data_IF_228048766899
#
_entry.id   IF_228048766899
#
_cell.length_a   1.000
_cell.length_b   1.000
_cell.length_c   1.000
_cell.angle_alpha   90.00
_cell.angle_beta   90.00
_cell.angle_gamma   90.00
#
_symmetry.space_group_name_H-M   'P 1'
#
loop_
_entity.id
_entity.type
_entity.pdbx_description
1 polymer ?
#
# COMPACT_ATOMS: atom_id res chain seq x y z
N UNK A 1 -45.77 -31.19 55.07
CA UNK A 1 -44.08 -31.20 55.39
C UNK A 1 -43.39 -30.38 54.95
N UNK A 2 -43.05 -29.33 55.59
CA UNK A 2 -42.43 -28.00 54.99
C UNK A 2 -41.06 -28.61 54.38
N UNK A 3 -40.86 -28.79 52.95
CA UNK A 3 -39.54 -29.41 52.67
C UNK A 3 -38.62 -28.05 52.35
N UNK A 4 -37.81 -27.77 53.06
CA UNK A 4 -36.40 -27.53 53.37
C UNK A 4 -35.58 -27.51 52.42
N UNK A 5 -34.73 -26.63 50.70
CA UNK A 5 -34.07 -26.99 50.36
C UNK A 5 -32.71 -26.53 50.45
N UNK A 6 -32.05 -27.84 50.29
CA UNK A 6 -30.65 -27.43 50.75
C UNK A 6 -29.49 -27.88 49.66
N UNK A 7 -28.91 -26.47 49.14
CA UNK A 7 -27.75 -26.92 47.97
C UNK A 7 -26.26 -27.28 48.61
N UNK A 8 -26.20 -28.38 48.85
CA UNK A 8 -24.83 -28.66 49.73
C UNK A 8 -24.82 -30.21 49.31
N UNK A 9 -23.25 -30.29 49.15
CA UNK A 9 -22.84 -31.74 48.88
C UNK A 9 -22.49 -32.20 50.30
N UNK A 10 -23.36 -33.58 50.30
CA UNK A 10 -22.91 -34.27 51.51
C UNK A 10 -23.78 -35.68 51.46
N UNK A 11 -23.08 -37.22 52.02
CA UNK A 11 -23.72 -37.90 52.46
C UNK A 11 -25.08 -38.35 51.87
N UNK A 12 -25.66 -39.39 51.30
CA UNK A 12 -27.26 -40.05 51.36
C UNK A 12 -27.72 -39.83 52.73
N UNK A 13 -26.83 -40.36 53.58
CA UNK A 13 -28.18 -40.43 55.06
C UNK A 13 -27.89 -39.10 55.92
N UNK A 14 -27.08 -38.23 55.19
CA UNK A 14 -26.67 -36.91 55.67
C UNK A 14 -28.07 -35.70 55.15
N UNK A 15 -28.48 -36.43 54.01
CA UNK A 15 -29.54 -35.14 53.76
C UNK A 15 -30.66 -35.44 54.03
N UNK A 16 -31.26 -34.31 54.69
CA UNK A 16 -32.69 -34.33 55.21
C UNK A 16 -33.69 -34.61 54.20
N UNK A 17 -34.00 -34.72 52.69
CA UNK A 17 -34.56 -35.24 51.96
C UNK A 17 -34.04 -36.26 50.55
N UNK A 18 -33.10 -37.16 51.60
CA UNK A 18 -32.66 -38.52 50.53
C UNK A 18 -33.62 -39.38 49.73
N UNK A 19 -34.53 -39.71 50.38
CA UNK A 19 -36.02 -40.04 49.99
C UNK A 19 -37.27 -39.73 49.30
N UNK A 20 -36.64 -38.18 49.07
CA UNK A 20 -38.13 -37.84 47.87
C UNK A 20 -38.06 -37.65 46.63
N UNK A 21 -38.58 -37.05 45.81
CA UNK A 21 -38.00 -37.13 44.38
C UNK A 21 -37.13 -36.18 44.13
N UNK A 22 -36.16 -36.19 43.41
CA UNK A 22 -35.09 -35.30 43.17
C UNK A 22 -34.70 -34.20 44.60
N UNK A 23 -34.63 -35.12 45.99
CA UNK A 23 -34.15 -34.45 47.14
C UNK A 23 -33.01 -34.95 47.37
N UNK A 24 -32.27 -36.23 46.62
CA UNK A 24 -30.46 -35.99 46.70
C UNK A 24 -30.96 -36.26 45.60
N UNK A 25 -29.21 -35.81 45.17
CA UNK A 25 -28.77 -36.52 43.48
C UNK A 25 -27.35 -37.16 42.85
N UNK A 26 -27.76 -38.33 43.18
CA UNK A 26 -26.53 -39.23 43.29
C UNK A 26 -25.52 -39.50 41.43
N UNK A 27 -26.28 -38.68 40.49
CA UNK A 27 -25.54 -38.72 39.49
C UNK A 27 -25.99 -37.53 38.39
N UNK A 28 -24.62 -37.17 37.76
CA UNK A 28 -24.42 -35.54 37.04
C UNK A 28 -25.94 -35.67 35.83
N UNK A 29 -26.34 -36.68 35.44
CA UNK A 29 -27.64 -36.26 34.49
C UNK A 29 -29.20 -35.94 35.43
N UNK A 30 -29.18 -35.57 36.59
CA UNK A 30 -30.37 -35.98 37.53
C UNK A 30 -29.53 -34.36 38.48
N UNK A 31 -28.22 -33.67 37.59
CA UNK A 31 -28.46 -32.28 38.41
C UNK A 31 -29.29 -31.64 37.46
N UNK A 32 -29.74 -30.31 38.53
CA UNK A 32 -30.86 -29.11 37.82
C UNK A 32 -29.90 -28.34 36.91
N UNK A 33 -30.28 -27.90 36.13
CA UNK A 33 -30.04 -27.35 35.07
C UNK A 33 -30.36 -26.68 34.27
N UNK A 34 -30.39 -25.46 32.99
CA UNK A 34 -31.06 -24.79 32.31
C UNK A 34 -30.59 -25.21 31.01
N UNK A 35 -31.94 -25.82 30.39
CA UNK A 35 -31.85 -26.59 29.08
C UNK A 35 -31.77 -25.40 28.04
N UNK A 36 -32.79 -24.47 27.93
CA UNK A 36 -33.08 -23.20 26.96
C UNK A 36 -33.18 -22.38 27.92
N UNK A 37 -32.94 -20.33 27.06
CA UNK A 37 -33.03 -20.01 26.99
C UNK A 37 -33.68 -18.88 25.92
N UNK A 38 -35.15 -18.61 25.85
CA UNK A 38 -35.98 -18.24 24.69
C UNK A 38 -36.32 -17.13 25.48
N UNK A 39 -36.23 -15.95 24.04
CA UNK A 39 -35.18 -15.93 22.83
C UNK A 39 -33.93 -16.02 23.58
N UNK A 40 -33.04 -16.52 23.11
CA UNK A 40 -31.02 -17.07 23.17
C UNK A 40 -30.45 -16.13 22.58
N UNK A 41 -31.07 -14.38 22.33
CA UNK A 41 -30.17 -13.45 22.89
C UNK A 41 -31.51 -12.22 22.27
N UNK A 42 -30.89 -11.26 22.69
CA UNK A 42 -32.10 -9.75 22.89
C UNK A 42 -31.20 -8.65 22.64
N UNK A 43 -31.66 -7.86 21.77
CA UNK A 43 -31.52 -6.41 21.47
C UNK A 43 -31.30 -5.52 22.65
N UNK A 44 -29.80 -5.24 23.30
CA UNK A 44 -30.09 -3.82 24.69
C UNK A 44 -31.23 -3.18 24.08
N UNK A 45 -31.60 -2.61 25.24
CA UNK A 45 -32.58 -1.96 25.13
C UNK A 45 -32.75 -0.70 26.76
N UNK A 46 -32.83 0.39 26.18
CA UNK A 46 -32.58 1.85 27.73
C UNK A 46 -34.22 1.81 28.57
N UNK A 47 -35.60 1.76 27.46
CA UNK A 47 -36.55 1.90 27.96
C UNK A 47 -37.61 0.67 27.82
N UNK A 48 -37.13 -0.13 27.28
CA UNK A 48 -38.22 -1.77 27.32
C UNK A 48 -37.35 -2.35 28.11
N UNK A 49 -38.36 -3.44 29.18
CA UNK A 49 -37.99 -4.34 29.98
C UNK A 49 -38.39 -5.43 29.32
N UNK A 50 -37.36 -6.36 29.03
CA UNK A 50 -37.62 -7.02 27.69
C UNK A 50 -37.91 -8.69 28.70
N UNK A 51 -38.42 -9.82 28.71
CA UNK A 51 -38.54 -10.88 29.36
C UNK A 51 -37.91 -12.21 28.25
N UNK A 52 -37.61 -13.16 29.22
CA UNK A 52 -36.84 -14.69 28.37
C UNK A 52 -37.60 -15.28 29.29
N UNK A 53 -37.97 -16.87 28.63
CA UNK A 53 -38.10 -18.25 28.86
C UNK A 53 -37.03 -18.80 29.69
N UNK A 54 -36.98 -19.05 30.73
CA UNK A 54 -36.05 -19.96 31.13
C UNK A 54 -36.61 -21.41 31.07
N UNK A 55 -36.07 -22.45 30.20
CA UNK A 55 -36.44 -24.01 30.36
C UNK A 55 -36.12 -24.33 31.86
N UNK A 56 -36.37 -24.86 32.26
CA UNK A 56 -35.28 -25.89 33.80
C UNK A 56 -35.62 -27.23 33.60
N UNK A 57 -34.60 -27.69 33.53
CA UNK A 57 -34.66 -29.74 34.42
C UNK A 57 -34.37 -30.16 35.02
N UNK A 58 -34.80 -30.96 35.95
CA UNK A 58 -34.81 -31.57 37.19
C UNK A 58 -35.28 -30.50 38.17
N UNK A 59 -36.32 -29.53 38.26
CA UNK A 59 -36.41 -28.63 39.37
C UNK A 59 -36.90 -29.30 40.28
N UNK A 60 -36.58 -29.54 41.63
CA UNK A 60 -37.50 -29.64 42.53
C UNK A 60 -38.86 -28.89 43.09
N UNK A 61 -39.74 -29.46 43.10
CA UNK A 61 -41.32 -29.48 43.22
C UNK A 61 -41.39 -28.41 44.91
N UNK A 62 -42.00 -27.65 45.01
CA UNK A 62 -41.86 -26.58 45.94
C UNK A 62 -43.40 -26.34 46.48
N UNK A 63 -43.90 -26.49 47.40
CA UNK A 63 -45.23 -26.12 47.99
C UNK A 63 -45.13 -24.76 47.96
N UNK A 64 -44.47 -23.96 48.37
CA UNK A 64 -44.36 -22.34 48.50
C UNK A 64 -44.51 -21.78 47.06
N UNK A 65 -45.46 -20.91 47.06
CA UNK A 65 -45.73 -20.04 45.88
C UNK A 65 -44.15 -18.97 46.15
N UNK A 66 -43.43 -19.03 45.18
CA UNK A 66 -42.23 -17.69 44.90
C UNK A 66 -40.72 -18.55 45.63
N UNK A 67 -40.91 -20.14 45.28
CA UNK A 67 -39.93 -20.83 46.28
C UNK A 67 -38.03 -20.38 45.15
N UNK A 68 -38.69 -20.07 43.95
CA UNK A 68 -37.70 -19.72 42.94
C UNK A 68 -37.78 -18.57 42.65
N UNK A 69 -36.20 -17.71 42.06
CA UNK A 69 -36.03 -16.35 41.36
C UNK A 69 -35.67 -16.42 40.55
N UNK A 70 -35.09 -15.68 39.81
CA UNK A 70 -34.50 -15.20 38.48
C UNK A 70 -33.25 -14.27 39.21
N UNK A 71 -31.72 -13.94 38.74
CA UNK A 71 -30.91 -12.98 38.37
C UNK A 71 -30.44 -12.88 37.36
N UNK A 72 -29.62 -11.41 37.23
CA UNK A 72 -29.26 -11.38 35.94
C UNK A 72 -27.99 -10.53 36.58
N UNK A 73 -26.79 -11.13 36.19
CA UNK A 73 -25.50 -10.83 36.75
C UNK A 73 -25.57 -10.34 38.34
N UNK A 74 -25.89 -11.21 38.97
CA UNK A 74 -26.40 -11.17 40.29
C UNK A 74 -27.56 -10.62 40.83
N UNK A 75 -27.83 -10.01 40.33
CA UNK A 75 -29.14 -8.64 40.57
C UNK A 75 -30.41 -9.26 40.23
N UNK A 76 -31.35 -9.52 41.33
CA UNK A 76 -32.56 -10.41 41.30
C UNK A 76 -33.40 -9.66 40.20
N UNK A 77 -33.94 -10.39 39.08
CA UNK A 77 -35.15 -10.04 38.49
C UNK A 77 -36.23 -10.44 38.75
N UNK A 78 -37.59 -9.24 38.46
CA UNK A 78 -38.79 -10.39 38.38
C UNK A 78 -39.24 -11.18 37.37
N UNK A 79 -39.56 -12.51 38.57
CA UNK A 79 -39.80 -12.97 37.52
C UNK A 79 -40.74 -14.43 38.26
N UNK A 80 -41.17 -15.04 37.30
CA UNK A 80 -43.19 -15.78 37.42
C UNK A 80 -42.54 -17.42 36.52
N UNK A 81 -42.75 -18.51 38.10
CA UNK A 81 -42.40 -19.22 37.80
C UNK A 81 -43.59 -20.35 37.32
N UNK A 82 -43.90 -21.35 36.26
CA UNK A 82 -44.95 -21.62 35.53
C UNK A 82 -44.73 -23.62 35.20
N UNK A 83 -45.02 -24.24 35.96
CA UNK A 83 -43.82 -25.86 35.90
C UNK A 83 -42.75 -25.95 35.96
N UNK A 84 -42.07 -25.86 34.83
CA UNK A 84 -40.75 -25.87 34.69
C UNK A 84 -39.80 -24.47 33.72
N UNK A 85 -41.00 -24.11 33.57
CA UNK A 85 -40.73 -22.85 32.71
C UNK A 85 -40.55 -21.52 33.74
N UNK A 86 -39.46 -20.93 34.00
CA UNK A 86 -39.10 -19.31 34.40
C UNK A 86 -39.66 -18.28 33.66
N UNK A 87 -40.70 -17.20 33.34
CA UNK A 87 -40.23 -16.76 32.62
C UNK A 87 -39.60 -14.91 33.67
N UNK A 88 -38.61 -14.91 33.22
CA UNK A 88 -37.75 -13.72 33.86
C UNK A 88 -37.44 -12.50 33.07
N UNK A 89 -37.79 -11.48 34.13
CA UNK A 89 -37.39 -9.81 33.18
C UNK A 89 -35.82 -10.03 33.01
N UNK A 90 -35.21 -8.88 32.10
CA UNK A 90 -33.90 -9.10 31.82
C UNK A 90 -33.49 -7.03 32.39
N UNK A 91 -32.81 -6.77 32.89
CA UNK A 91 -32.35 -5.72 33.15
C UNK A 91 -31.81 -4.28 31.69
N UNK A 92 -32.33 -3.35 31.86
CA UNK A 92 -31.93 -2.19 31.09
C UNK A 92 -30.21 -2.10 30.52
N UNK A 93 -29.84 -1.65 29.71
CA UNK A 93 -28.58 -1.05 28.98
C UNK A 93 -27.71 -0.38 30.07
N UNK A 94 -28.60 0.08 30.62
CA UNK A 94 -27.46 1.52 31.80
C UNK A 94 -26.75 -0.11 33.06
N UNK A 95 -27.72 -1.32 33.08
CA UNK A 95 -27.11 -1.92 34.17
C UNK A 95 -26.03 -3.20 33.61
N UNK A 96 -26.02 -3.04 31.95
CA UNK A 96 -25.16 -4.29 31.69
C UNK A 96 -23.88 -3.33 31.48
N UNK A 97 -22.89 -4.24 31.06
CA UNK A 97 -21.61 -3.29 31.09
C UNK A 97 -21.60 -2.96 28.93
N UNK A 98 -20.70 -2.26 29.06
CA UNK A 98 -20.72 -1.81 27.51
C UNK A 98 -20.58 -3.25 26.48
N UNK A 99 -21.20 -2.68 25.59
CA UNK A 99 -20.71 -3.44 24.54
C UNK A 99 -19.58 -3.89 23.55
N UNK A 100 -18.67 -4.77 22.90
CA UNK A 100 -17.71 -4.54 22.26
C UNK A 100 -17.74 -4.32 20.91
N UNK A 101 -16.82 -3.35 20.82
CA UNK A 101 -17.02 -2.58 19.43
C UNK A 101 -16.90 -3.40 18.42
N UNK A 102 -15.96 -4.38 18.48
CA UNK A 102 -15.73 -5.83 17.70
C UNK A 102 -16.82 -6.69 17.34
N UNK A 103 -18.01 -7.26 18.30
CA UNK A 103 -18.81 -8.18 18.53
C UNK A 103 -20.12 -7.53 18.82
N UNK A 104 -20.46 -6.11 19.06
CA UNK A 104 -21.40 -5.83 19.42
C UNK A 104 -22.37 -6.36 20.69
N UNK A 105 -22.11 -7.74 20.99
CA UNK A 105 -21.73 -8.09 21.95
C UNK A 105 -21.89 -7.89 23.62
N UNK A 106 -22.65 -8.08 24.26
CA UNK A 106 -22.48 -8.19 25.82
C UNK A 106 -23.18 -9.68 26.20
N UNK A 107 -22.14 -10.32 27.28
CA UNK A 107 -22.50 -11.60 27.99
C UNK A 107 -23.40 -11.24 29.46
N UNK A 108 -24.14 -11.53 30.23
CA UNK A 108 -25.01 -11.63 30.97
C UNK A 108 -25.21 -13.30 31.53
N UNK A 109 -24.29 -13.29 33.02
CA UNK A 109 -24.90 -14.77 33.83
C UNK A 109 -26.30 -14.94 33.84
N UNK A 110 -27.30 -15.05 33.57
CA UNK A 110 -28.72 -15.81 34.01
C UNK A 110 -28.73 -16.99 35.03
N UNK A 111 -29.16 -16.53 36.34
CA UNK A 111 -29.21 -17.81 37.13
C UNK A 111 -30.53 -17.79 37.62
N UNK A 112 -30.58 -19.23 38.19
CA UNK A 112 -31.97 -19.48 38.96
C UNK A 112 -31.31 -19.26 40.30
N UNK A 113 -32.57 -19.14 40.99
CA UNK A 113 -31.85 -18.79 42.69
C UNK A 113 -33.26 -19.68 43.53
N UNK A 114 -32.87 -20.23 44.72
CA UNK A 114 -33.40 -20.37 45.80
C UNK A 114 -33.74 -19.09 46.55
N UNK A 115 -35.04 -19.02 46.85
CA UNK A 115 -35.46 -18.15 47.57
C UNK A 115 -35.04 -17.95 49.09
N UNK A 116 -35.01 -19.44 49.40
CA UNK A 116 -35.14 -19.56 50.72
C UNK A 116 -33.34 -19.92 51.30
N UNK A 117 -32.59 -20.22 50.14
CA UNK A 117 -30.86 -20.18 50.91
C UNK A 117 -30.48 -18.98 49.71
N UNK A 118 -30.53 -18.49 48.91
CA UNK A 118 -29.93 -17.52 48.57
C UNK A 118 -28.97 -17.83 47.42
N UNK A 119 -28.77 -19.04 47.18
CA UNK A 119 -27.99 -19.74 46.44
C UNK A 119 -28.27 -19.53 44.89
N UNK A 120 -27.43 -19.68 44.00
CA UNK A 120 -27.63 -20.26 42.38
C UNK A 120 -27.38 -21.64 42.39
N UNK A 121 -28.66 -22.16 41.86
CA UNK A 121 -28.31 -23.24 41.89
C UNK A 121 -28.48 -23.84 40.08
N UNK A 122 -28.97 -23.08 39.67
CA UNK A 122 -28.83 -23.45 37.59
C UNK A 122 -27.92 -21.77 37.28
N UNK A 123 -27.15 -22.07 36.38
CA UNK A 123 -26.80 -20.74 35.32
C UNK A 123 -26.40 -21.14 34.29
N UNK A 124 -27.13 -20.09 33.07
CA UNK A 124 -26.73 -20.16 31.55
C UNK A 124 -26.24 -18.55 31.32
N UNK A 125 -25.84 -18.64 29.74
CA UNK A 125 -25.38 -17.33 29.68
C UNK A 125 -26.29 -17.09 28.45
N UNK A 126 -26.22 -15.09 28.99
CA UNK A 126 -27.64 -14.71 27.86
C UNK A 126 -26.77 -13.77 27.16
N UNK A 127 -27.26 -14.12 26.02
CA UNK A 127 -26.61 -13.04 24.77
C UNK A 127 -26.78 -11.71 24.79
N UNK A 128 -26.71 -10.35 24.72
CA UNK A 128 -27.29 -9.40 24.32
C UNK A 128 -26.85 -8.58 23.28
N UNK A 129 -27.15 -7.86 22.26
CA UNK A 129 -26.53 -7.27 21.12
C UNK A 129 -27.00 -5.78 21.11
N UNK A 130 -25.91 -4.88 20.86
CA UNK A 130 -25.93 -3.41 20.94
C UNK A 130 -25.10 -3.43 18.78
N UNK A 131 -26.24 -2.96 17.94
CA UNK A 131 -25.45 -2.91 16.48
C UNK A 131 -24.84 -1.80 16.34
N UNK A 132 -25.55 -0.34 17.47
CA UNK A 132 -24.92 1.03 17.11
C UNK A 132 -23.14 0.79 17.78
N UNK A 133 -22.80 -0.28 18.84
CA UNK A 133 -21.56 0.05 19.09
C UNK A 133 -20.49 -1.09 17.96
N UNK A 134 -20.87 -1.74 16.62
CA UNK A 134 -20.21 -1.95 15.87
C UNK A 134 -19.78 -0.88 14.70
N UNK A 135 -18.63 -0.63 14.60
CA UNK A 135 -17.84 0.33 14.14
C UNK A 135 -17.45 0.04 12.12
N UNK A 136 -17.73 -0.94 12.18
CA UNK A 136 -17.27 -1.51 10.72
C UNK A 136 -18.42 -2.39 10.28
N UNK A 137 -18.42 -1.90 9.12
CA UNK A 137 -19.84 -2.42 7.88
C UNK A 137 -18.94 -3.99 7.93
N UNK A 138 -18.01 -4.37 7.64
CA UNK A 138 -17.49 -6.32 7.68
C UNK A 138 -18.23 -6.72 8.60
N UNK A 139 -17.70 -6.18 10.03
CA UNK A 139 -18.25 -6.81 11.67
C UNK A 139 -20.00 -7.00 11.51
N UNK A 140 -20.37 -5.71 11.37
CA UNK A 140 -21.72 -5.68 11.36
C UNK A 140 -22.60 -6.41 10.81
N UNK A 141 -22.20 -7.17 9.32
CA UNK A 141 -22.78 -7.87 8.27
C UNK A 141 -21.88 -9.30 7.93
N UNK A 142 -20.85 -9.66 8.51
CA UNK A 142 -20.75 -11.19 8.72
C UNK A 142 -20.89 -11.52 10.09
N UNK A 143 -21.61 -10.93 11.26
CA UNK A 143 -22.07 -11.66 12.60
C UNK A 143 -23.52 -12.13 11.86
N UNK A 144 -23.63 -13.51 13.29
CA UNK A 144 -25.24 -13.62 13.51
C UNK A 144 -25.82 -12.81 13.67
N UNK A 145 -25.52 -11.53 14.42
CA UNK A 145 -26.40 -10.68 14.58
C UNK A 145 -27.47 -9.97 13.49
N UNK A 146 -29.13 -9.92 13.91
CA UNK A 146 -29.52 -9.21 12.59
C UNK A 146 -29.86 -7.53 13.04
N UNK A 147 -28.54 -7.03 12.44
CA UNK A 147 -27.97 -5.25 11.87
C UNK A 147 -27.51 -5.62 10.85
N UNK A 148 -27.61 -4.40 10.49
CA UNK A 148 -28.09 -3.92 9.08
C UNK A 148 -26.53 -2.33 8.65
N UNK A 149 -26.12 -2.17 8.00
CA UNK A 149 -25.16 -1.24 7.55
C UNK A 149 -25.20 -0.32 7.14
N UNK A 150 -25.33 1.40 7.36
CA UNK A 150 -26.08 2.54 6.85
C UNK A 150 -24.28 3.32 6.48
N UNK A 151 -24.13 3.25 4.97
CA UNK A 151 -22.82 3.56 4.44
C UNK A 151 -23.06 4.97 4.44
N UNK A 152 -23.86 5.57 4.25
CA UNK A 152 -24.34 7.45 4.52
C UNK A 152 -24.02 7.52 5.61
N UNK A 153 -24.27 7.10 6.61
CA UNK A 153 -23.88 7.41 8.41
C UNK A 153 -22.84 6.84 8.96
N UNK A 154 -22.30 5.53 8.14
CA UNK A 154 -21.05 5.05 8.59
C UNK A 154 -21.50 4.90 10.12
N UNK A 155 -23.03 3.48 10.34
CA UNK A 155 -23.85 3.29 11.38
C UNK A 155 -23.50 2.22 11.28
N UNK A 156 -24.28 0.74 12.11
CA UNK A 156 -24.91 -0.22 12.29
C UNK A 156 -25.83 -0.12 13.30
N UNK A 157 -27.23 -0.59 12.94
CA UNK A 157 -28.61 -0.23 13.11
C UNK A 157 -28.76 -1.88 13.22
N UNK A 158 -30.23 -1.63 14.12
CA UNK A 158 -30.95 -2.79 14.34
C UNK A 158 -32.33 -2.27 13.23
N UNK A 159 -32.24 -1.64 13.17
CA UNK A 159 -33.77 -0.67 12.82
C UNK A 159 -33.00 0.20 11.29
N UNK A 160 -33.02 -0.82 10.40
CA UNK A 160 -32.74 -0.52 8.86
C UNK A 160 -33.56 0.71 8.05
N UNK A 161 -34.64 0.62 8.36
CA UNK A 161 -36.14 1.19 7.84
C UNK A 161 -36.12 2.89 8.28
N UNK A 162 -35.69 2.82 9.37
CA UNK A 162 -35.77 3.92 9.91
C UNK A 162 -34.51 4.59 9.93
N UNK A 163 -33.81 4.22 9.93
CA UNK A 163 -32.13 4.58 9.92
C UNK A 163 -31.57 4.78 8.53
N UNK A 164 -32.16 3.99 7.61
CA UNK A 164 -31.53 4.18 6.44
C UNK A 164 -32.52 4.71 5.46
N UNK A 165 -32.58 5.61 5.19
CA UNK A 165 -33.49 6.01 3.66
C UNK A 165 -33.56 4.73 2.99
N UNK A 166 -34.37 4.96 1.72
CA UNK A 166 -34.91 4.06 0.74
C UNK A 166 -33.99 3.88 0.02
N UNK A 167 -33.24 5.48 -0.39
CA UNK A 167 -32.22 5.27 -1.23
C UNK A 167 -30.81 4.82 -1.41
N UNK A 168 -30.92 4.71 0.01
CA UNK A 168 -29.86 3.85 0.08
C UNK A 168 -29.64 2.44 0.91
N UNK A 169 -29.15 1.46 0.03
CA UNK A 169 -29.27 -0.12 0.53
C UNK A 169 -29.39 -0.24 1.29
N UNK A 170 -29.74 -0.81 2.25
CA UNK A 170 -29.69 -1.78 3.91
C UNK A 170 -28.77 -2.80 3.51
N UNK A 171 -27.95 -3.35 4.19
CA UNK A 171 -26.98 -4.52 3.60
C UNK A 171 -27.54 -5.37 4.90
N UNK A 172 -28.06 -6.52 4.31
CA UNK A 172 -28.20 -7.45 6.04
C UNK A 172 -27.37 -8.20 5.80
N UNK A 173 -27.54 -8.97 7.27
CA UNK A 173 -26.47 -9.68 7.68
C UNK A 173 -26.98 -11.44 7.00
N UNK A 174 -25.89 -11.87 5.80
CA UNK A 174 -26.27 -12.86 5.05
C UNK A 174 -25.16 -14.20 5.64
N UNK A 175 -25.09 -15.22 5.79
CA UNK A 175 -24.13 -15.99 6.73
C UNK A 175 -23.33 -16.82 5.66
N UNK A 176 -23.04 -15.97 4.07
CA UNK A 176 -21.86 -16.64 3.34
C UNK A 176 -21.70 -15.76 2.33
N UNK A 177 -21.76 -14.58 2.07
CA UNK A 177 -21.21 -13.39 1.32
C UNK A 177 -21.62 -11.11 2.07
N UNK A 178 -20.44 -10.72 2.21
CA UNK A 178 -20.43 -9.44 2.56
C UNK A 178 -20.57 -8.57 1.60
N UNK A 179 -21.69 -8.03 1.95
CA UNK A 179 -22.03 -6.55 0.77
C UNK A 179 -21.58 -5.32 0.47
N UNK A 180 -20.42 -5.43 1.71
CA UNK A 180 -19.87 -3.67 2.04
C UNK A 180 -18.68 -3.50 0.90
N UNK A 181 -18.48 -2.45 0.34
CA UNK A 181 -17.50 -1.95 -0.24
C UNK A 181 -15.98 -2.01 0.34
N UNK A 182 -15.33 -2.37 -0.64
CA UNK A 182 -13.81 -2.64 -0.41
C UNK A 182 -13.22 -2.46 -1.49
N UNK A 183 -11.77 -2.28 -1.26
CA UNK A 183 -10.89 -1.72 -2.42
C UNK A 183 -9.99 -3.01 -2.41
N UNK A 184 -9.70 -3.42 -3.65
CA UNK A 184 -9.11 -4.50 -4.56
C UNK A 184 -7.61 -4.09 -3.67
N UNK A 185 -6.47 -5.16 -3.66
CA UNK A 185 -5.26 -5.09 -3.36
C UNK A 185 -5.14 -4.27 -5.03
N UNK A 186 -4.25 -3.00 -4.99
CA UNK A 186 -3.50 -2.70 -6.60
C UNK A 186 -2.61 -1.38 -5.98
N UNK A 187 -2.01 -1.65 -7.10
CA UNK A 187 -1.00 -0.58 -6.62
C UNK A 187 -0.86 0.39 -8.06
N UNK A 188 -1.07 1.44 -7.75
CA UNK A 188 -1.22 2.85 -8.51
C UNK A 188 -0.19 3.77 -8.59
N UNK A 189 0.49 3.98 -9.86
CA UNK A 189 1.63 5.22 -10.47
C UNK A 189 0.59 6.07 -10.65
N UNK A 190 0.10 7.77 -10.21
CA UNK A 190 0.05 8.81 -10.44
C UNK A 190 0.91 9.67 -10.89
N UNK A 191 0.98 10.68 -12.16
CA UNK A 191 2.19 11.12 -12.71
C UNK A 191 1.69 12.26 -11.96
N UNK A 192 2.95 13.11 -10.84
CA UNK A 192 2.76 14.45 -10.62
C UNK A 192 2.82 15.70 -11.75
N UNK A 193 2.04 17.10 -11.23
CA UNK A 193 2.78 17.85 -11.88
C UNK A 193 1.56 18.02 -13.06
N UNK A 194 0.31 17.03 -13.59
CA UNK A 194 -0.69 16.62 -14.61
C UNK A 194 -1.55 16.36 -13.89
N UNK A 195 -2.98 17.10 -14.36
CA UNK A 195 -4.23 16.58 -14.39
C UNK A 195 -4.64 15.40 -14.80
N UNK A 196 -4.72 14.80 -13.61
CA UNK A 196 -5.04 12.85 -14.39
C UNK A 196 -6.17 12.89 -13.32
N UNK A 197 -6.67 11.87 -13.74
CA UNK A 197 -7.93 11.22 -12.85
C UNK A 197 -7.33 9.66 -12.51
N UNK A 198 -7.81 9.71 -11.30
CA UNK A 198 -7.36 7.97 -10.85
C UNK A 198 -8.77 7.01 -10.83
N UNK A 199 -8.30 5.94 -11.25
CA UNK A 199 -9.09 4.79 -10.83
C UNK A 199 -8.89 4.02 -9.87
N UNK A 200 -9.85 3.51 -9.03
CA UNK A 200 -9.69 2.88 -7.95
C UNK A 200 -10.71 1.52 -8.54
N UNK A 201 -10.36 0.63 -8.04
CA UNK A 201 -10.44 -0.83 -8.39
C UNK A 201 -11.01 -1.49 -7.02
N UNK A 202 -12.22 -2.23 -6.85
CA UNK A 202 -12.76 -2.99 -5.56
C UNK A 202 -13.59 -3.33 -6.21
N UNK A 203 -14.76 -4.08 -5.16
CA UNK A 203 -16.24 -4.64 -5.22
C UNK A 203 -17.26 -4.28 -4.60
N UNK A 204 -18.21 -4.41 -4.67
CA UNK A 204 -19.74 -4.06 -4.11
C UNK A 204 -19.50 -2.24 -4.21
N UNK A 205 -19.23 -1.68 -5.19
CA UNK A 205 -19.38 0.02 -4.72
C UNK A 205 -20.83 0.09 -4.92
N UNK A 206 -21.61 0.85 -3.77
CA UNK A 206 -22.75 1.26 -3.94
C UNK A 206 -22.95 2.52 -5.17
N UNK A 207 -23.98 2.34 -6.02
CA UNK A 207 -24.44 3.96 -7.06
C UNK A 207 -25.50 4.80 -5.64
N UNK A 208 -24.54 6.00 -6.19
CA UNK A 208 -25.24 6.93 -5.05
C UNK A 208 -26.58 7.44 -6.22
N UNK A 209 -27.61 7.66 -5.41
CA UNK A 209 -28.99 7.94 -6.25
C UNK A 209 -29.75 9.11 -6.08
N UNK A 210 -29.18 9.70 -5.04
CA UNK A 210 -29.11 11.21 -4.44
C UNK A 210 -29.03 11.38 -2.80
N UNK A 211 -27.69 12.49 -2.98
CA UNK A 211 -27.41 12.39 -1.57
C UNK A 211 -27.58 14.08 -1.07
N UNK A 212 -27.58 14.86 -0.13
CA UNK A 212 -26.88 16.48 0.14
C UNK A 212 -25.95 16.26 0.39
N UNK A 213 -25.30 15.48 0.75
CA UNK A 213 -23.13 15.56 1.23
C UNK A 213 -22.84 14.20 0.80
N UNK A 214 -23.36 13.09 -0.41
CA UNK A 214 -23.16 11.61 -0.23
C UNK A 214 -22.29 11.24 -1.64
N UNK A 215 -21.51 12.09 -2.09
CA UNK A 215 -20.59 11.86 -3.38
C UNK A 215 -19.59 10.70 -2.76
N UNK A 216 -18.92 10.05 -3.54
CA UNK A 216 -17.44 9.57 -3.07
C UNK A 216 -16.51 10.79 -3.28
N UNK A 217 -15.64 10.44 -2.39
CA UNK A 217 -14.56 11.71 -2.34
C UNK A 217 -13.23 10.52 -2.18
N UNK A 218 -12.13 11.10 -2.45
CA UNK A 218 -10.77 10.23 -2.98
C UNK A 218 -9.72 11.14 -2.05
N UNK A 219 -9.31 10.78 -1.37
CA UNK A 219 -8.11 11.88 -0.81
C UNK A 219 -6.77 11.38 -0.91
N UNK A 220 -5.90 11.84 -1.84
CA UNK A 220 -4.33 11.37 -1.97
C UNK A 220 -3.21 12.62 -1.08
N UNK A 221 -2.50 11.86 -0.24
CA UNK A 221 -1.58 12.42 0.21
C UNK A 221 0.03 12.18 -0.01
N UNK A 222 0.67 13.10 0.01
CA UNK A 222 2.21 12.73 0.12
C UNK A 222 2.95 13.79 0.82
N UNK A 223 3.72 13.14 1.59
CA UNK A 223 4.07 14.00 2.34
C UNK A 223 3.41 14.71 3.69
N UNK A 224 3.17 16.10 3.42
CA UNK A 224 1.96 17.04 4.12
C UNK A 224 1.61 17.51 3.52
N UNK A 225 1.44 17.04 2.02
CA UNK A 225 0.19 17.50 1.00
C UNK A 225 -0.81 16.34 1.01
N UNK A 226 -1.90 17.27 0.88
CA UNK A 226 -3.19 16.13 0.82
C UNK A 226 -4.16 16.68 0.38
N UNK A 227 -4.92 16.20 -0.61
CA UNK A 227 -5.82 16.24 -1.69
C UNK A 227 -7.01 16.00 -1.86
N UNK A 228 -8.19 16.27 -1.01
CA UNK A 228 -9.40 15.81 -1.55
C UNK A 228 -10.55 15.96 -2.90
N UNK A 229 -10.94 15.03 -3.60
CA UNK A 229 -10.95 14.79 -4.95
C UNK A 229 -12.30 14.35 -4.97
N UNK A 230 -12.79 15.60 -5.75
CA UNK A 230 -14.68 14.68 -5.57
C UNK A 230 -14.36 13.68 -6.95
N UNK A 231 -14.98 12.21 -6.99
CA UNK A 231 -14.91 10.90 -7.69
C UNK A 231 -16.05 10.73 -7.83
N UNK A 232 -16.28 10.29 -9.03
CA UNK A 232 -17.56 9.49 -10.03
C UNK A 232 -17.49 7.77 -9.54
N UNK A 233 -18.71 7.10 -9.56
CA UNK A 233 -18.83 6.22 -9.11
C UNK A 233 -19.19 5.79 -11.06
N UNK A 234 -18.26 4.67 -11.18
CA UNK A 234 -18.55 4.36 -13.01
C UNK A 234 -19.43 2.61 -12.74
N UNK A 235 -19.10 2.10 -11.69
CA UNK A 235 -20.02 0.70 -11.45
C UNK A 235 -19.74 0.26 -10.07
N UNK A 236 -20.19 -0.76 -9.93
CA UNK A 236 -19.84 -2.06 -8.53
C UNK A 236 -18.75 -1.82 -8.36
N UNK A 237 -17.50 -1.65 -9.48
CA UNK A 237 -16.08 -2.59 -9.00
C UNK A 237 -15.10 -1.23 -9.40
N UNK A 238 -15.82 -0.16 -9.78
CA UNK A 238 -14.87 0.84 -10.16
C UNK A 238 -15.38 2.13 -9.52
N UNK A 239 -14.38 3.40 -8.82
CA UNK A 239 -14.56 4.89 -8.54
C UNK A 239 -13.39 5.35 -9.32
N UNK A 240 -13.62 6.57 -10.23
CA UNK A 240 -12.60 7.56 -11.00
C UNK A 240 -12.64 8.69 -9.81
N UNK A 241 -11.54 9.01 -9.21
CA UNK A 241 -11.50 9.78 -8.77
C UNK A 241 -10.69 11.71 -9.93
N UNK A 242 -11.33 12.93 -9.85
CA UNK A 242 -11.37 13.11 -10.37
C UNK A 242 -10.46 13.33 -11.21
N UNK A 243 -9.46 14.44 -12.14
CA UNK A 243 -8.76 15.41 -12.68
C UNK A 243 -7.79 16.04 -11.55
N UNK A 244 -6.66 15.84 -10.58
CA UNK A 244 -6.05 16.51 -9.89
C UNK A 244 -4.67 16.51 -10.25
N UNK A 245 -4.15 17.97 -9.86
CA UNK A 245 -2.77 18.23 -10.34
C UNK A 245 -1.94 17.73 -8.88
N UNK A 246 -1.00 16.87 -8.91
CA UNK A 246 -0.51 16.90 -7.70
C UNK A 246 0.80 17.12 -7.31
N UNK A 247 1.21 17.96 -6.64
CA UNK A 247 2.55 18.85 -6.15
C UNK A 247 3.53 17.47 -5.92
N UNK A 248 4.69 18.21 -6.01
CA UNK A 248 5.20 17.20 -6.17
C UNK A 248 7.05 17.52 -5.77
N UNK A 249 7.69 16.77 -5.03
CA UNK A 249 9.48 17.75 -4.88
C UNK A 249 10.17 17.50 -5.71
N UNK A 250 10.62 18.13 -5.75
CA UNK A 250 11.91 18.53 -7.05
C UNK A 250 13.02 17.73 -6.70
N UNK A 251 13.44 16.91 -5.82
CA UNK A 251 14.62 16.03 -5.77
C UNK A 251 14.40 14.57 -5.99
N UNK A 252 13.38 14.04 -6.30
CA UNK A 252 13.11 12.58 -6.27
C UNK A 252 11.98 11.98 -7.56
N UNK A 253 12.56 11.15 -8.13
CA UNK A 253 11.95 10.71 -9.95
C UNK A 253 10.42 9.74 -8.98
N UNK A 254 10.57 9.49 -7.84
CA UNK A 254 9.41 8.50 -7.43
C UNK A 254 9.07 8.76 -5.71
N UNK A 255 8.23 9.00 -5.72
CA UNK A 255 7.87 9.02 -3.69
C UNK A 255 6.37 8.32 -3.29
N UNK A 256 6.17 7.65 -2.10
CA UNK A 256 5.60 6.92 -1.95
C UNK A 256 4.12 7.57 -1.51
N UNK A 257 3.19 7.43 -1.53
CA UNK A 257 1.90 8.43 -0.99
C UNK A 257 0.99 7.33 -1.03
N UNK A 258 -0.40 7.82 -0.36
CA UNK A 258 -1.33 7.04 0.33
C UNK A 258 -2.65 7.64 -0.61
N UNK A 259 -3.86 6.55 -1.04
CA UNK A 259 -5.40 6.91 -1.25
C UNK A 259 -5.88 6.47 -0.52
N UNK A 260 -7.09 6.92 -0.18
CA UNK A 260 -7.96 6.54 0.71
C UNK A 260 -9.54 7.03 0.17
N UNK A 261 -10.29 6.31 -0.17
CA UNK A 261 -11.68 6.20 -0.19
C UNK A 261 -12.95 6.88 0.24
N UNK A 262 -14.19 7.49 0.19
CA UNK A 262 -15.22 7.65 1.55
C UNK A 262 -16.22 7.66 0.40
N UNK A 263 -17.29 6.98 1.23
CA UNK A 263 -18.44 7.28 0.85
C UNK A 263 -19.49 8.04 1.60
N UNK A 264 -19.75 9.34 1.64
CA UNK A 264 -20.46 10.25 2.45
C UNK A 264 -18.89 10.05 4.03
N UNK A 265 -19.66 9.76 4.75
CA UNK A 265 -18.58 9.42 6.00
C UNK A 265 -18.10 8.16 6.10
N UNK A 266 -18.67 7.14 5.63
CA UNK A 266 -17.68 6.12 5.49
C UNK A 266 -16.28 5.45 4.66
N UNK A 267 -15.60 5.53 5.46
CA UNK A 267 -14.64 5.18 4.56
C UNK A 267 -14.59 3.72 3.94
N UNK A 268 -14.04 2.96 3.06
CA UNK A 268 -13.94 2.10 2.37
C UNK A 268 -12.65 1.67 2.60
N UNK A 269 -12.54 0.40 3.07
CA UNK A 269 -11.57 -0.28 3.32
C UNK A 269 -11.27 -1.40 2.70
N UNK A 270 -9.35 -1.09 2.50
CA UNK A 270 -8.90 -2.53 1.68
C UNK A 270 -9.53 -4.08 1.98
N UNK A 271 -9.62 -5.15 1.30
CA UNK A 271 -10.21 -6.27 1.33
C UNK A 271 -8.82 -7.16 2.10
N UNK A 272 -7.68 -7.16 1.73
CA UNK A 272 -6.79 -6.91 2.33
C UNK A 272 -5.10 -6.66 1.61
N UNK A 273 -4.34 -6.16 3.08
CA UNK A 273 -3.43 -5.40 2.88
C UNK A 273 -3.51 -3.90 2.82
N UNK A 274 -2.54 -3.22 1.82
CA UNK A 274 -2.15 -1.61 1.49
C UNK A 274 -2.57 -1.52 0.11
N UNK A 275 -3.19 -0.18 -0.34
CA UNK A 275 -3.38 -0.05 -1.71
C UNK A 275 -1.79 0.38 -1.67
N UNK A 276 -0.34 0.50 -2.80
CA UNK A 276 0.45 1.06 -3.05
C UNK A 276 0.38 2.04 -3.72
N UNK A 277 0.73 3.34 -3.62
CA UNK A 277 0.40 3.98 -4.78
C UNK A 277 2.10 5.22 -4.60
N UNK A 278 2.30 5.05 -5.80
CA UNK A 278 3.51 5.76 -5.84
C UNK A 278 3.12 7.36 -7.14
N UNK A 279 3.27 8.61 -6.26
CA UNK A 279 4.03 9.66 -7.24
C UNK A 279 5.17 9.45 -8.31
N UNK A 280 5.17 9.91 -9.21
CA UNK A 280 6.08 10.21 -10.14
C UNK A 280 6.01 10.89 -11.49
N UNK A 281 7.56 11.71 -11.41
CA UNK A 281 7.40 12.85 -12.45
C UNK A 281 8.57 12.67 -13.86
N UNK A 282 7.73 12.38 -15.04
CA UNK A 282 8.54 11.85 -15.81
C UNK A 282 9.65 12.74 -16.74
N UNK A 283 9.65 14.17 -15.84
CA UNK A 283 10.62 15.25 -16.29
C UNK A 283 11.74 14.95 -15.50
N UNK A 284 11.71 14.40 -14.62
CA UNK A 284 12.92 13.94 -13.02
C UNK A 284 13.54 12.48 -13.55
N UNK A 285 12.37 11.59 -14.27
CA UNK A 285 13.45 10.74 -14.51
C UNK A 285 13.85 10.32 -15.96
N UNK A 286 13.75 11.64 -16.72
CA UNK A 286 15.20 11.40 -17.95
C UNK A 286 14.55 13.08 -18.39
N UNK A 287 16.04 13.44 -18.80
CA UNK A 287 16.28 14.67 -19.97
C UNK A 287 16.44 14.62 -21.05
N UNK A 288 16.98 13.28 -21.47
CA UNK A 288 17.01 13.35 -22.64
C UNK A 288 15.83 12.21 -23.40
N UNK A 289 15.61 12.30 -24.76
CA UNK A 289 14.62 11.32 -25.58
C UNK A 289 15.10 10.10 -25.48
N UNK A 290 16.01 9.16 -25.49
CA UNK A 290 16.80 8.17 -25.29
C UNK A 290 16.59 7.60 -23.94
N UNK A 291 17.02 8.14 -22.73
CA UNK A 291 16.48 7.95 -21.77
C UNK A 291 14.87 7.91 -21.27
N UNK A 292 14.32 8.72 -21.63
CA UNK A 292 13.07 8.86 -21.38
C UNK A 292 12.15 7.89 -22.12
N UNK A 293 12.57 7.36 -23.55
CA UNK A 293 11.49 6.30 -23.84
C UNK A 293 12.12 4.60 -23.03
N UNK A 294 13.04 4.95 -22.04
CA UNK A 294 13.20 3.63 -21.21
C UNK A 294 12.99 3.60 -20.25
N UNK A 295 12.65 4.63 -19.97
CA UNK A 295 11.74 5.10 -18.27
C UNK A 295 11.54 3.58 -17.95
N UNK A 296 11.04 4.10 -17.00
CA UNK A 296 10.33 2.53 -15.63
C UNK A 296 8.98 2.22 -16.75
N UNK A 297 8.53 0.64 -17.31
CA UNK A 297 7.74 1.12 -18.25
C UNK A 297 5.98 1.40 -17.24
N UNK A 298 5.96 0.92 -16.08
CA UNK A 298 4.46 1.69 -15.75
C UNK A 298 4.08 3.11 -15.67
N UNK A 299 5.44 4.09 -15.42
CA UNK A 299 5.55 5.22 -15.53
C UNK A 299 4.79 5.91 -16.95
N UNK A 300 4.87 5.14 -17.67
CA UNK A 300 4.19 5.34 -19.41
C UNK A 300 4.88 6.68 -19.78
N UNK A 301 5.85 7.03 -19.47
CA UNK A 301 6.60 8.25 -20.11
C UNK A 301 7.35 8.13 -21.87
N UNK A 302 7.12 9.29 -22.16
CA UNK A 302 7.33 9.28 -23.65
C UNK A 302 8.00 10.88 -23.87
N UNK A 303 8.62 11.08 -25.15
CA UNK A 303 9.14 12.71 -25.22
C UNK A 303 8.09 13.13 -25.96
N UNK A 304 8.17 14.99 -25.38
CA UNK A 304 6.98 15.46 -25.78
C UNK A 304 7.89 16.30 -26.58
N UNK A 305 7.66 15.98 -27.97
CA UNK A 305 8.75 17.33 -29.03
C UNK A 305 8.36 19.11 -28.52
N UNK A 306 7.90 19.22 -28.51
CA UNK A 306 7.43 20.57 -28.16
C UNK A 306 7.83 21.12 -27.40
N UNK A 307 7.93 20.46 -26.17
CA UNK A 307 8.54 21.19 -24.82
C UNK A 307 10.04 20.14 -24.60
N UNK A 308 10.64 19.94 -26.07
CA UNK A 308 11.74 18.97 -25.40
C UNK A 308 12.05 18.34 -24.11
N UNK A 309 10.82 17.66 -23.42
CA UNK A 309 11.32 17.06 -22.02
C UNK A 309 10.18 15.56 -21.80
N UNK A 310 10.61 15.03 -21.03
CA UNK A 310 10.32 13.56 -20.85
C UNK A 310 8.65 13.39 -19.91
N UNK A 311 7.61 13.13 -20.98
CA UNK A 311 6.27 13.73 -20.05
C UNK A 311 5.29 12.25 -20.23
N UNK A 312 4.15 12.77 -19.70
CA UNK A 312 3.26 11.73 -19.53
C UNK A 312 2.46 12.02 -20.99
N UNK A 313 1.69 11.19 -22.12
CA UNK A 313 0.87 11.09 -23.13
C UNK A 313 0.20 13.13 -22.86
N UNK A 314 -0.44 13.17 -21.57
CA UNK A 314 -1.50 13.54 -21.27
C UNK A 314 -1.14 15.02 -20.82
N UNK A 315 0.08 15.24 -20.51
CA UNK A 315 1.21 16.01 -19.60
C UNK A 315 1.95 16.78 -21.37
N UNK A 316 1.65 16.47 -22.55
CA UNK A 316 2.56 16.98 -23.21
C UNK A 316 1.45 17.88 -24.38
N UNK A 317 1.36 19.23 -24.48
CA UNK A 317 0.79 19.87 -25.25
C UNK A 317 0.68 19.67 -26.70
N UNK A 318 -0.38 19.79 -27.29
CA UNK A 318 -0.59 19.12 -29.29
C UNK A 318 -0.22 17.92 -29.62
N UNK A 319 -0.06 16.92 -29.09
CA UNK A 319 0.10 15.47 -29.38
C UNK A 319 1.01 14.87 -30.20
N UNK A 320 2.31 16.12 -29.99
CA UNK A 320 3.49 15.74 -30.52
C UNK A 320 4.52 15.23 -29.54
N UNK A 321 3.38 13.92 -28.73
CA UNK A 321 4.11 12.94 -27.70
C UNK A 321 4.61 11.42 -28.21
N UNK A 322 5.96 11.29 -27.99
CA UNK A 322 6.80 10.18 -29.05
C UNK A 322 6.55 8.99 -28.19
N UNK A 323 5.85 8.21 -28.45
CA UNK A 323 5.56 6.37 -28.00
C UNK A 323 7.26 5.94 -27.36
N UNK A 324 7.67 5.32 -27.01
CA UNK A 324 8.67 4.19 -26.83
C UNK A 324 9.35 3.30 -27.93
N UNK A 325 7.85 3.45 -28.84
CA UNK A 325 8.10 2.51 -29.98
C UNK A 325 8.99 3.31 -31.38
N UNK A 326 8.74 4.43 -31.32
CA UNK A 326 9.91 4.95 -32.06
C UNK A 326 10.83 5.82 -31.96
N UNK A 327 11.61 6.41 -32.65
CA UNK A 327 12.99 6.40 -32.89
C UNK A 327 13.04 7.89 -32.25
N UNK A 328 13.90 8.58 -31.84
CA UNK A 328 14.17 9.90 -31.12
C UNK A 328 13.91 11.14 -32.48
N UNK A 329 13.52 11.96 -32.21
CA UNK A 329 13.34 12.89 -33.49
C UNK A 329 14.52 13.76 -33.75
N UNK A 330 15.64 13.90 -32.40
CA UNK A 330 16.60 14.54 -32.74
C UNK A 330 17.97 14.20 -32.82
N UNK A 331 18.88 14.67 -33.72
CA UNK A 331 19.93 14.31 -34.37
C UNK A 331 20.65 14.10 -32.56
N UNK A 332 21.80 13.23 -33.11
CA UNK A 332 22.85 13.09 -31.91
C UNK A 332 23.89 14.30 -31.48
N UNK A 333 24.13 14.65 -30.68
CA UNK A 333 24.71 16.16 -30.24
C UNK A 333 25.82 15.74 -30.05
N UNK A 334 27.05 15.86 -30.01
CA UNK A 334 28.29 16.18 -29.25
C UNK A 334 28.34 17.12 -28.42
N UNK A 335 28.89 16.93 -27.09
CA UNK A 335 28.62 18.26 -26.57
C UNK A 335 30.10 18.43 -25.98
N UNK A 336 31.03 17.70 -25.81
CA UNK A 336 32.51 17.44 -25.38
C UNK A 336 32.88 15.74 -25.56
N UNK A 337 34.04 15.88 -25.57
CA UNK A 337 34.83 14.38 -25.28
C UNK A 337 36.33 14.61 -24.27
N UNK A 338 37.30 13.91 -24.17
CA UNK A 338 38.26 13.85 -23.71
C UNK A 338 38.50 12.21 -23.56
N UNK A 339 39.78 12.12 -24.22
CA UNK A 339 41.05 13.48 -24.13
C UNK A 339 41.02 13.73 -25.73
N UNK A 340 41.35 15.13 -25.43
CA UNK A 340 41.00 15.95 -27.20
C UNK A 340 42.41 15.61 -28.10
N UNK A 341 43.66 14.55 -27.12
CA UNK A 341 44.52 14.01 -27.87
C UNK A 341 44.92 12.88 -28.03
N UNK A 342 45.83 11.90 -28.80
CA UNK A 342 46.24 10.54 -28.10
C UNK A 342 47.10 9.75 -29.06
N UNK A 343 47.96 8.71 -29.04
CA UNK A 343 48.56 8.68 -30.10
C UNK A 343 48.53 8.09 -31.16
N UNK A 344 49.18 8.44 -32.49
CA UNK A 344 49.09 7.63 -33.67
C UNK A 344 48.47 6.46 -33.28
N UNK A 345 49.43 5.60 -32.71
CA UNK A 345 49.36 4.28 -32.44
C UNK A 345 47.74 3.25 -32.27
N UNK A 346 46.99 4.44 -31.87
CA UNK A 346 45.69 4.14 -31.57
C UNK A 346 45.18 3.69 -29.79
N UNK A 347 44.65 2.95 -29.64
CA UNK A 347 44.05 2.69 -27.73
C UNK A 347 44.39 3.59 -27.50
N UNK A 348 43.91 4.90 -27.40
CA UNK A 348 43.72 6.22 -26.70
C UNK A 348 41.96 6.20 -26.59
N UNK A 349 41.47 5.85 -24.72
CA UNK A 349 40.09 5.85 -24.28
C UNK A 349 39.87 7.18 -24.60
N UNK A 350 38.77 7.39 -25.37
CA UNK A 350 38.21 8.48 -25.87
C UNK A 350 36.77 8.50 -24.90
N UNK A 351 36.73 9.53 -24.28
CA UNK A 351 35.07 9.32 -23.18
C UNK A 351 34.11 10.58 -24.38
N UNK A 352 32.96 9.97 -25.21
CA UNK A 352 32.44 10.93 -25.61
C UNK A 352 31.34 11.31 -24.62
N UNK A 353 30.78 12.61 -24.71
CA UNK A 353 29.64 13.09 -23.98
C UNK A 353 28.91 13.86 -24.77
N UNK A 354 27.06 13.70 -24.42
CA UNK A 354 26.58 14.11 -25.79
C UNK A 354 24.87 13.97 -25.26
N UNK A 355 24.12 14.25 -26.19
CA UNK A 355 22.48 13.95 -26.08
C UNK A 355 22.57 12.96 -27.41
N UNK A 356 21.24 12.42 -27.22
CA UNK A 356 20.34 11.74 -28.76
C UNK A 356 21.31 10.54 -28.94
N UNK A 357 22.28 9.80 -27.70
CA UNK A 357 23.07 8.83 -27.95
C UNK A 357 22.40 7.40 -28.28
N UNK A 358 21.28 7.30 -29.02
CA UNK A 358 20.38 5.92 -28.54
C UNK A 358 19.67 5.84 -27.96
N UNK A 359 18.99 4.93 -27.72
CA UNK A 359 18.08 4.10 -26.07
C UNK A 359 19.12 2.51 -25.95
N UNK A 360 19.51 2.14 -26.75
CA UNK A 360 20.10 1.27 -26.13
C UNK A 360 21.71 1.33 -27.59
N UNK A 361 22.64 0.53 -26.80
CA UNK A 361 23.84 0.03 -27.44
C UNK A 361 23.95 -0.14 -28.41
N UNK A 362 22.84 -1.08 -28.93
CA UNK A 362 22.45 -1.63 -30.29
C UNK A 362 22.24 -0.42 -31.56
N UNK A 363 21.72 0.32 -31.18
CA UNK A 363 21.28 2.08 -32.10
C UNK A 363 22.90 2.55 -32.39
N UNK A 364 24.58 2.40 -31.54
CA UNK A 364 25.06 3.02 -32.06
C UNK A 364 25.54 1.84 -33.31
N UNK A 365 25.61 2.54 -34.52
CA UNK A 365 26.27 1.93 -35.80
C UNK A 365 28.08 2.33 -35.83
N UNK A 366 28.47 3.42 -35.85
CA UNK A 366 29.69 4.23 -35.85
C UNK A 366 29.82 4.74 -35.08
N UNK A 367 30.91 4.79 -34.88
CA UNK A 367 32.01 5.77 -34.45
C UNK A 367 33.16 5.95 -34.95
N UNK A 368 33.72 7.27 -35.44
CA UNK A 368 35.01 7.36 -36.08
C UNK A 368 35.45 8.38 -36.22
N UNK A 369 37.17 8.99 -36.71
CA UNK A 369 37.67 9.84 -36.63
C UNK A 369 38.32 10.23 -37.84
N UNK A 370 38.16 10.64 -38.56
CA UNK A 370 38.72 11.07 -39.85
C UNK A 370 38.67 9.15 -40.92
N UNK A 371 37.54 8.57 -40.99
CA UNK A 371 37.29 7.60 -41.13
C UNK A 371 37.65 6.42 -40.52
N UNK A 372 38.94 6.15 -39.59
CA UNK A 372 39.48 5.50 -38.23
C UNK A 372 38.29 4.87 -37.60
N UNK A 373 38.04 3.76 -37.75
CA UNK A 373 37.06 3.47 -36.72
C UNK A 373 37.45 3.49 -34.99
N UNK A 374 36.58 3.87 -34.44
CA UNK A 374 36.77 4.02 -32.68
C UNK A 374 35.83 2.34 -32.28
N UNK A 375 36.44 1.97 -31.72
CA UNK A 375 36.32 0.79 -31.04
C UNK A 375 35.17 0.93 -29.96
N UNK A 376 34.13 0.88 -29.88
CA UNK A 376 33.04 0.93 -28.59
C UNK A 376 32.78 -0.11 -27.99
N UNK A 377 32.08 0.08 -26.56
CA UNK A 377 31.92 -1.44 -25.72
C UNK A 377 30.57 -1.13 -25.29
N UNK A 378 29.59 -2.09 -24.41
CA UNK A 378 28.43 -1.74 -24.35
C UNK A 378 28.40 -1.56 -22.96
N UNK A 379 29.56 -2.28 -22.49
CA UNK A 379 29.61 -1.79 -20.46
C UNK A 379 29.78 -0.60 -20.40
N UNK A 380 30.72 0.28 -21.49
CA UNK A 380 30.67 1.92 -21.29
C UNK A 380 30.21 2.50 -21.63
N UNK A 381 28.83 1.81 -22.01
CA UNK A 381 27.34 3.24 -22.94
C UNK A 381 26.79 3.50 -21.73
N UNK A 382 26.08 4.92 -21.73
CA UNK A 382 25.57 5.31 -20.72
C UNK A 382 23.87 6.08 -22.20
N UNK A 383 23.31 5.43 -21.80
CA UNK A 383 21.57 5.21 -22.46
C UNK A 383 21.36 6.67 -22.73
N UNK A 384 21.62 7.44 -23.91
CA UNK A 384 21.47 8.65 -24.60
C UNK A 384 22.45 9.59 -24.31
N UNK A 385 23.26 9.14 -23.64
CA UNK A 385 24.31 10.36 -23.37
C UNK A 385 25.87 10.42 -22.99
N UNK A 386 27.00 9.26 -22.94
CA UNK A 386 28.06 8.44 -23.42
C UNK A 386 28.03 7.53 -24.26
N UNK A 387 29.23 7.78 -25.03
CA UNK A 387 29.84 6.89 -25.41
C UNK A 387 30.90 6.30 -25.31
N UNK A 388 32.09 5.36 -24.85
CA UNK A 388 33.14 5.40 -24.50
C UNK A 388 33.75 4.46 -25.89
N UNK A 389 35.20 4.81 -26.47
CA UNK A 389 35.62 4.13 -27.63
C UNK A 389 37.25 4.36 -27.56
N UNK A 390 37.77 3.28 -28.41
CA UNK A 390 39.22 3.15 -28.21
C UNK A 390 39.87 3.31 -29.71
N UNK A 391 40.49 4.30 -29.91
CA UNK A 391 40.73 4.84 -31.08
C UNK A 391 41.39 3.70 -31.54
N UNK A 392 41.70 3.82 -33.01
CA UNK A 392 42.54 3.14 -33.84
C UNK A 392 44.00 3.74 -33.73
N UNK A 393 44.39 2.98 -34.99
CA UNK A 393 46.34 3.13 -35.41
C UNK A 393 45.97 4.11 -37.08
N UNK A 394 46.08 5.52 -36.87
CA UNK A 394 46.76 5.82 -37.94
C UNK A 394 47.80 6.07 -38.47
N UNK A 395 48.23 6.07 -39.51
CA UNK A 395 49.65 6.14 -40.51
C UNK A 395 50.08 7.18 -40.10
N UNK A 396 49.86 8.63 -39.85
CA UNK A 396 50.21 10.29 -40.01
C UNK A 396 49.42 10.34 -38.94
N UNK A 397 50.25 11.70 -37.71
CA UNK A 397 49.23 12.61 -37.02
C UNK A 397 48.10 13.17 -38.49
N UNK A 398 47.10 13.51 -37.79
CA UNK A 398 46.15 14.07 -37.94
C UNK A 398 44.90 14.60 -37.10
N UNK A 399 44.15 15.70 -37.34
CA UNK A 399 43.09 16.28 -37.32
C UNK A 399 41.87 16.19 -37.50
N UNK A 400 40.67 15.60 -36.72
CA UNK A 400 39.32 15.61 -37.47
C UNK A 400 38.86 15.56 -35.85
N UNK A 401 37.26 15.71 -36.65
CA UNK A 401 36.32 16.11 -35.95
C UNK A 401 35.63 14.30 -35.47
N UNK A 402 35.12 14.37 -34.20
CA UNK A 402 34.80 12.95 -34.26
C UNK A 402 33.25 12.64 -35.08
N UNK A 403 32.76 11.81 -35.57
CA UNK A 403 31.56 11.21 -36.47
C UNK A 403 31.01 9.98 -35.51
N UNK A 404 29.30 10.01 -35.28
CA UNK A 404 28.71 9.23 -34.15
C UNK A 404 27.57 8.93 -35.20
N UNK A 405 27.80 8.08 -35.47
CA UNK A 405 25.91 7.40 -36.33
C UNK A 405 25.56 6.63 -34.91
N UNK A 406 24.36 7.43 -34.62
CA UNK A 406 22.76 6.35 -33.86
C UNK A 406 21.86 6.05 -35.22
N UNK A 407 21.90 4.96 -35.51
CA UNK A 407 20.42 4.35 -36.06
C UNK A 407 20.82 5.11 -37.51
N UNK A 408 19.88 5.66 -37.71
CA UNK A 408 20.12 6.14 -39.57
C UNK A 408 20.45 7.88 -39.37
N UNK A 409 20.95 8.49 -37.91
CA UNK A 409 21.20 10.03 -37.86
C UNK A 409 23.01 9.82 -37.45
N UNK A 410 23.55 10.79 -38.06
CA UNK A 410 24.86 11.60 -37.45
C UNK A 410 24.91 12.98 -37.12
N UNK A 411 25.84 12.51 -36.24
CA UNK A 411 26.55 13.56 -35.48
C UNK A 411 28.03 13.74 -35.55
N UNK A 412 28.12 15.28 -35.52
CA UNK A 412 29.63 15.60 -35.40
C UNK A 412 29.95 16.53 -34.46
N UNK A 413 31.45 15.97 -33.88
CA UNK A 413 32.11 16.83 -32.99
C UNK A 413 32.00 18.57 -33.31
N UNK A 414 32.31 19.25 -32.54
CA UNK A 414 32.60 20.89 -32.40
C UNK A 414 34.07 20.82 -32.64
N UNK A 415 34.64 20.18 -31.88
CA UNK A 415 36.55 20.44 -31.82
C UNK A 415 36.64 18.88 -32.57
N UNK A 416 38.06 19.40 -32.82
CA UNK A 416 39.17 18.14 -33.56
C UNK A 416 39.31 17.18 -32.27
N UNK A 417 39.50 16.44 -32.46
CA UNK A 417 40.48 15.10 -31.90
C UNK A 417 41.63 15.05 -32.75
N UNK A 418 42.72 15.23 -31.85
CA UNK A 418 44.13 15.34 -32.68
C UNK A 418 44.75 14.14 -32.30
N UNK A 419 45.17 13.24 -33.47
CA UNK A 419 46.47 12.11 -33.58
C UNK A 419 47.91 12.79 -33.26
N UNK A 420 48.38 12.44 -32.49
CA UNK A 420 49.45 12.92 -32.53
C UNK A 420 50.69 11.81 -32.22
N UNK A 421 52.30 12.61 -32.37
CA UNK A 421 53.22 11.10 -32.10
C UNK A 421 54.17 12.14 -31.22
N UNK A 422 53.98 12.11 -29.81
CA UNK A 422 55.17 12.77 -28.52
C UNK A 422 56.66 12.14 -29.23
N UNK A 423 57.13 13.66 -29.31
CA UNK A 423 58.93 13.55 -29.17
C UNK A 423 59.69 14.05 -28.35
N UNK A 424 60.06 13.03 -27.50
CA UNK A 424 61.57 13.64 -26.37
C UNK A 424 62.42 13.91 -26.93
N UNK A 425 62.68 15.56 -27.19
CA UNK A 425 63.91 16.21 -27.62
C UNK A 425 64.98 16.26 -26.69
N UNK A 426 65.14 16.50 -25.72
CA UNK A 426 66.03 16.87 -24.59
C UNK A 426 65.75 16.58 -23.32
N UNK A 427 66.61 16.18 -22.22
CA UNK A 427 65.99 15.99 -20.43
C UNK A 427 67.06 16.71 -19.55
N UNK A 428 66.95 17.63 -18.37
CA UNK A 428 68.13 18.05 -17.83
C UNK A 428 67.57 17.52 -15.98
N UNK A 429 68.35 17.37 -15.58
CA UNK A 429 69.85 16.83 -16.14
C UNK A 429 70.15 15.97 -16.24
N UNK A 430 70.85 15.68 -16.61
CA UNK A 430 71.67 14.41 -17.41
C UNK A 430 72.30 13.26 -16.50
N UNK A 431 72.68 13.69 -15.42
CA UNK A 431 73.54 13.08 -14.58
C UNK A 431 72.39 13.07 -13.01
N UNK A 432 72.21 12.53 -12.36
CA UNK A 432 71.84 12.77 -10.79
C UNK A 432 72.32 11.53 -10.09
N UNK A 433 72.53 11.35 -8.63
CA UNK A 433 72.59 10.44 -7.84
C UNK A 433 71.93 9.54 -7.90
N UNK A 434 72.57 8.07 -7.54
CA UNK A 434 72.19 6.42 -7.69
C UNK A 434 70.72 6.26 -6.99
N UNK A 435 70.83 7.19 -5.38
CA UNK A 435 69.33 7.11 -4.95
C UNK A 435 68.43 7.70 -5.40
N UNK A 436 68.45 8.45 -6.80
CA UNK A 436 67.51 9.34 -7.46
C UNK A 436 66.92 10.27 -6.49
N UNK A 437 65.68 10.64 -6.59
CA UNK A 437 65.32 12.03 -6.09
C UNK A 437 65.66 13.28 -6.76
N UNK A 438 66.07 13.07 -8.11
CA UNK A 438 66.45 14.34 -9.10
C UNK A 438 65.07 14.76 -10.02
N UNK A 439 64.85 16.14 -9.72
CA UNK A 439 64.24 16.25 -10.45
C UNK A 439 64.60 16.69 -12.08
N UNK A 440 63.75 15.81 -12.90
CA UNK A 440 64.01 15.54 -14.46
C UNK A 440 63.23 16.18 -15.28
N UNK A 441 63.34 17.37 -15.89
CA UNK A 441 62.75 18.41 -16.61
C UNK A 441 62.76 17.74 -18.15
N UNK A 442 61.79 16.99 -18.78
CA UNK A 442 61.79 16.58 -20.05
C UNK A 442 61.23 17.63 -20.98
N UNK A 443 62.08 18.36 -21.95
CA UNK A 443 61.37 18.91 -23.04
C UNK A 443 61.44 17.76 -24.32
N UNK A 444 60.07 18.67 -24.93
CA UNK A 444 59.63 17.73 -26.42
C UNK A 444 58.49 18.45 -27.42
N UNK A 445 58.26 17.65 -27.95
CA UNK A 445 56.92 18.16 -28.69
C UNK A 445 56.14 17.25 -28.38
N UNK A 446 54.34 18.08 -27.87
CA UNK A 446 53.20 17.13 -27.89
C UNK A 446 53.42 15.71 -26.89
N UNK A 447 54.17 16.00 -25.67
CA UNK A 447 54.35 15.68 -24.78
C UNK A 447 53.01 15.45 -23.99
N UNK A 448 52.21 16.29 -24.07
CA UNK A 448 51.03 16.29 -23.12
C UNK A 448 50.17 15.19 -24.40
N UNK A 449 50.34 14.19 -25.25
CA UNK A 449 49.84 13.10 -26.03
C UNK A 449 48.75 12.44 -24.88
N UNK A 450 47.63 12.27 -24.58
CA UNK A 450 47.12 11.27 -23.78
C UNK A 450 46.91 11.36 -22.72
N UNK A 451 46.18 10.40 -21.92
CA UNK A 451 46.35 10.34 -20.72
C UNK A 451 46.78 10.02 -19.24
N UNK A 452 47.22 8.89 -19.66
CA UNK A 452 48.11 8.20 -18.70
C UNK A 452 49.73 7.69 -19.15
N UNK A 453 50.38 9.70 -18.53
CA UNK A 453 51.76 9.30 -18.87
C UNK A 453 52.51 8.89 -18.57
N UNK A 454 53.70 7.93 -18.73
CA UNK A 454 54.18 7.30 -17.52
C UNK A 454 56.04 7.13 -18.23
N UNK A 455 56.96 7.66 -17.48
CA UNK A 455 57.98 7.90 -17.83
C UNK A 455 58.85 6.74 -17.28
N UNK A 456 59.73 6.40 -17.56
CA UNK A 456 60.76 5.35 -17.15
C UNK A 456 62.25 5.78 -17.54
N UNK A 457 63.39 5.91 -16.72
CA UNK A 457 64.89 5.83 -16.46
C UNK A 457 65.44 4.61 -16.51
N UNK A 458 65.58 3.50 -17.64
CA UNK A 458 65.71 2.78 -17.64
C UNK A 458 64.94 1.39 -17.45
N UNK A 459 64.58 0.88 -16.14
CA UNK A 459 63.45 0.25 -15.86
C UNK A 459 62.63 0.72 -14.53
N UNK A 460 63.15 1.45 -13.94
CA UNK A 460 62.80 2.35 -13.55
C UNK A 460 61.66 3.58 -13.52
N UNK A 461 60.30 3.09 -12.91
CA UNK A 461 59.11 4.43 -13.16
C UNK A 461 59.57 5.58 -12.54
N UNK A 462 59.58 6.72 -12.90
CA UNK A 462 59.30 7.86 -12.45
C UNK A 462 58.07 7.78 -11.39
N UNK A 463 57.76 8.58 -9.85
CA UNK A 463 56.83 8.25 -8.85
C UNK A 463 55.82 9.88 -9.11
N UNK A 464 56.50 11.08 -9.89
CA UNK A 464 55.92 12.32 -9.45
C UNK A 464 56.09 13.08 -10.87
N UNK A 465 55.46 12.66 -11.88
CA UNK A 465 54.95 13.62 -13.35
C UNK A 465 54.39 14.61 -13.12
N UNK A 466 54.52 16.31 -12.93
CA UNK A 466 54.30 17.36 -13.02
C UNK A 466 54.45 18.03 -14.11
#
# INVERSE_FOLDING_TARGET
>A
MNIHIFFRCTTYDKCPYYGSPLGYVGHSNECISISSLSPSSLPLSETTIQKINISIVNLPVSEKKGAYACSVNDVKMPSTLNGDTMECAVPTSSQLPEASSETGLVKAEVAVLSNETNTKIATAMLEFYNCSAISSCLKCTTGSLKCSWCHYKAECTADASSTCPESFASWKSKASEHECPLLDTQTLYIPGSVQRAITVRGTHFPKSKKSPDGEYQCTVSAGSQSYSIASTWNNSTSITCGAQEHKYPESSVEISANISVKLGKSDVKPISGYIQVYLYDCRRAATLCGSCLVAKAQYKCGWCVNTSSCSVNDGCPSGLWVHPSVECPEIPKIQSFYPKTGHVKGNSRLEINGTEFGRRYKDVKEVSIAGLQCTTTENDYVVAKTIVCLTSNSSKSLSAKIKVVIAHQTGLSKDEFHYQNPQVEDYEPKIGPISGGTDVTIRGKELNTGVDIQVFLGRSKCLNLR
#
